data_IF_920735268998
#
_entry.id   IF_920735268998
#
_cell.length_a   1.000
_cell.length_b   1.000
_cell.length_c   1.000
_cell.angle_alpha   90.00
_cell.angle_beta   90.00
_cell.angle_gamma   90.00
#
_symmetry.space_group_name_H-M   'P 1'
#
loop_
_entity.id
_entity.type
_entity.pdbx_description
1 polymer ?
#
# COMPACT_ATOMS: atom_id res chain seq x y z
N UNK A 1 -10.65 0.89 -3.82
CA UNK A 1 -9.57 -0.28 -3.62
C UNK A 1 -9.07 -0.97 -4.89
N UNK A 2 -7.51 -1.20 -4.65
CA UNK A 2 -7.02 -2.22 -5.33
C UNK A 2 -6.08 -3.28 -4.88
N UNK A 3 -5.85 -3.95 -5.68
CA UNK A 3 -5.10 -5.05 -5.73
C UNK A 3 -4.03 -5.16 -4.34
N UNK A 4 -3.30 -4.28 -4.06
CA UNK A 4 -2.45 -3.88 -3.20
C UNK A 4 -3.31 -3.95 -1.67
N UNK A 5 -3.99 -3.18 -1.87
CA UNK A 5 -4.41 -3.16 -0.61
C UNK A 5 -5.48 -4.42 -0.19
N UNK A 6 -5.71 -5.71 -1.21
CA UNK A 6 -6.60 -6.47 -0.56
C UNK A 6 -5.37 -7.46 -0.45
N UNK A 7 -4.24 -7.63 -0.64
CA UNK A 7 -3.01 -8.25 -0.57
C UNK A 7 -2.56 -7.99 0.84
N UNK A 8 -2.28 -6.74 0.83
CA UNK A 8 -2.06 -6.18 2.16
C UNK A 8 -3.05 -6.05 3.15
N UNK A 9 -4.11 -6.25 3.43
CA UNK A 9 -5.04 -6.89 4.07
C UNK A 9 -5.03 -8.18 4.51
N UNK A 10 -4.83 -9.11 3.56
CA UNK A 10 -5.05 -10.64 4.13
C UNK A 10 -3.12 -11.03 4.68
N UNK A 11 -2.72 -9.90 4.85
CA UNK A 11 -0.91 -9.89 4.98
C UNK A 11 -0.25 -11.09 3.91
N UNK A 12 -1.07 -10.91 2.83
CA UNK A 12 0.28 -11.49 1.78
C UNK A 12 1.20 -10.88 1.09
N UNK A 13 1.04 -9.83 1.47
CA UNK A 13 2.88 -8.79 1.94
C UNK A 13 3.04 -8.21 2.34
N UNK A 14 4.07 -7.46 2.58
CA UNK A 14 4.50 -6.65 3.86
C UNK A 14 4.49 -4.92 3.57
N UNK A 15 4.20 -4.13 4.17
CA UNK A 15 4.35 -2.89 4.13
C UNK A 15 5.44 -1.68 3.30
N UNK A 16 6.55 -3.05 2.85
CA UNK A 16 7.80 -2.33 2.26
C UNK A 16 6.94 -3.35 0.77
N UNK A 17 6.55 -4.36 0.37
CA UNK A 17 6.37 -5.04 -0.85
C UNK A 17 5.18 -4.24 -1.27
N UNK A 18 3.89 -3.86 -0.16
CA UNK A 18 2.95 -3.11 -1.19
C UNK A 18 3.40 -1.45 -1.69
N UNK A 19 4.36 -1.23 -1.05
CA UNK A 19 4.74 0.29 -1.12
C UNK A 19 5.73 0.13 -2.27
N UNK A 20 6.67 -0.62 -2.63
CA UNK A 20 7.19 -1.16 -4.11
C UNK A 20 6.31 -1.08 -4.95
N UNK A 21 5.19 -1.87 -5.16
CA UNK A 21 4.09 -2.26 -5.92
C UNK A 21 3.56 -0.87 -6.26
N UNK A 22 2.90 -0.23 -4.85
CA UNK A 22 2.22 0.89 -5.29
C UNK A 22 3.05 1.89 -6.20
N UNK A 23 4.49 2.06 -6.27
CA UNK A 23 5.32 2.60 -6.78
C UNK A 23 5.44 2.29 -8.63
N UNK A 24 5.01 1.44 -8.68
CA UNK A 24 4.77 1.09 -10.31
C UNK A 24 3.60 1.01 -10.34
N UNK A 25 2.40 0.93 -9.51
CA UNK A 25 1.18 0.82 -10.70
C UNK A 25 0.41 2.70 -10.21
N UNK A 26 1.18 3.29 -9.42
CA UNK A 26 1.00 4.66 -9.26
C UNK A 26 0.17 5.66 -10.38
N UNK A 27 0.04 5.22 -11.40
CA UNK A 27 -0.33 5.72 -12.50
C UNK A 27 -1.31 5.48 -12.94
N UNK A 28 -1.95 4.06 -12.53
CA UNK A 28 -2.74 3.04 -13.13
C UNK A 28 -4.18 3.45 -12.08
N UNK A 29 -3.30 3.37 -10.67
CA UNK A 29 -4.35 3.70 -9.28
C UNK A 29 -4.85 4.96 -9.32
N UNK A 30 -3.95 6.01 -9.93
CA UNK A 30 -4.14 7.69 -9.49
C UNK A 30 -3.61 7.63 -7.99
N UNK A 31 -3.24 9.28 -8.23
CA UNK A 31 -2.88 9.78 -7.47
C UNK A 31 -3.46 10.44 -5.75
N UNK A 32 -4.85 10.21 -6.17
CA UNK A 32 -5.61 10.73 -4.82
C UNK A 32 -5.53 8.80 -4.00
N UNK A 33 -6.09 7.70 -4.37
CA UNK A 33 -6.18 6.42 -4.31
C UNK A 33 -4.47 6.18 -3.50
N UNK A 34 -3.84 6.29 -4.35
CA UNK A 34 -1.72 6.17 -4.02
C UNK A 34 -1.66 6.79 -3.02
N UNK A 35 -2.25 8.41 -2.48
CA UNK A 35 -1.61 8.61 -1.62
C UNK A 35 -2.49 8.14 0.17
N UNK A 36 -3.56 7.82 -0.08
CA UNK A 36 -4.24 6.90 0.92
C UNK A 36 -3.73 5.68 1.11
N UNK A 37 -3.12 5.00 0.02
CA UNK A 37 -2.76 3.78 0.41
C UNK A 37 -0.96 3.87 0.76
N UNK A 38 -0.46 4.85 0.32
CA UNK A 38 0.90 5.71 0.75
C UNK A 38 1.07 5.60 2.59
N UNK A 39 -0.39 6.78 2.91
CA UNK A 39 -0.54 6.78 4.71
C UNK A 39 -0.57 5.58 5.38
N UNK A 40 -1.78 4.73 4.68
CA UNK A 40 -2.07 3.26 5.12
C UNK A 40 -0.97 1.95 5.49
N UNK A 41 -0.24 2.13 4.54
CA UNK A 41 1.24 1.36 4.83
C UNK A 41 2.39 1.92 5.90
N UNK A 42 2.50 3.51 5.73
CA UNK A 42 3.26 4.09 6.86
C UNK A 42 2.83 4.06 8.13
N UNK A 43 1.70 3.96 8.21
CA UNK A 43 1.31 3.96 9.87
C UNK A 43 0.80 2.32 10.29
N UNK A 44 0.84 1.20 9.34
CA UNK A 44 1.04 -0.22 9.32
C UNK A 44 2.37 -0.12 9.71
N UNK A 45 3.54 0.64 9.52
CA UNK A 45 5.01 0.28 9.07
C UNK A 45 5.34 1.03 10.60
N UNK A 46 4.88 1.87 11.46
CA UNK A 46 4.79 2.44 12.45
C UNK A 46 4.14 1.63 13.95
N UNK A 47 3.18 1.19 13.39
CA UNK A 47 2.61 -0.02 14.70
C UNK A 47 3.27 -1.45 15.04
N UNK A 48 4.64 -1.71 14.08
CA UNK A 48 4.78 -2.88 14.58
C UNK A 48 6.27 -2.60 15.36
N UNK A 49 6.21 -1.54 15.86
CA UNK A 49 7.48 -0.75 16.96
C UNK A 49 7.33 -1.34 18.52
#
# INVERSE_FOLDING_TARGET
MCLICVEFQKQRMSAAEARRALGEMRIKVGDEHAKQVERMLEDAAKDKK
#
